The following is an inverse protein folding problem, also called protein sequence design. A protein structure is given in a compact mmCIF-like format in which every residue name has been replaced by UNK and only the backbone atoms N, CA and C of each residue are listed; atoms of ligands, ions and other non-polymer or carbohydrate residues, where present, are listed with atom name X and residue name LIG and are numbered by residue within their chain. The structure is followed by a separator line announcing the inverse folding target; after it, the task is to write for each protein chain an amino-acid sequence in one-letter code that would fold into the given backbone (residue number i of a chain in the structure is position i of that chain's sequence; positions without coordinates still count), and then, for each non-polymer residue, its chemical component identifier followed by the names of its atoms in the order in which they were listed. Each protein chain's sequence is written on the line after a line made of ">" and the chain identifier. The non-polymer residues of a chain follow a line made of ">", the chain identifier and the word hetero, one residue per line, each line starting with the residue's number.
data_IF_469907596794
#
_entry.id   IF_469907596794
#
_cell.length_a   1.000
_cell.length_b   1.000
_cell.length_c   1.000
_cell.angle_alpha   90.00
_cell.angle_beta   90.00
_cell.angle_gamma   90.00
#
_symmetry.space_group_name_H-M   'P 1'
#
loop_
_entity.id
_entity.type
_entity.pdbx_description
1 polymer ?
#
# COMPACT_ATOMS: atom_id res chain seq x y z
N UNK A 1 -62.35 28.07 -52.89
CA UNK A 1 -61.22 28.86 -53.06
C UNK A 1 -60.49 28.78 -52.10
N UNK A 2 -59.32 27.38 -52.84
CA UNK A 2 -58.18 27.74 -53.13
C UNK A 2 -57.40 28.46 -52.05
N UNK A 3 -56.24 28.04 -51.72
CA UNK A 3 -55.31 27.55 -52.17
C UNK A 3 -54.13 26.62 -51.40
N UNK A 4 -53.44 25.71 -52.08
CA UNK A 4 -52.86 25.32 -51.33
C UNK A 4 -50.98 26.06 -51.55
N UNK A 5 -50.58 25.85 -50.17
CA UNK A 5 -48.97 25.17 -50.90
C UNK A 5 -48.31 24.55 -49.25
N UNK A 6 -47.05 23.41 -50.19
CA UNK A 6 -46.76 22.49 -49.13
C UNK A 6 -45.45 23.02 -49.10
N UNK A 7 -44.64 22.61 -48.35
CA UNK A 7 -42.83 22.35 -48.24
C UNK A 7 -42.46 21.73 -47.11
N UNK A 8 -42.82 20.64 -47.23
CA UNK A 8 -42.12 19.31 -46.18
C UNK A 8 -40.87 19.44 -47.06
N UNK A 9 -40.03 19.09 -45.88
CA UNK A 9 -38.37 18.88 -45.75
C UNK A 9 -37.76 18.69 -44.48
N UNK A 10 -37.34 17.44 -43.92
CA UNK A 10 -36.23 16.88 -43.26
C UNK A 10 -35.10 17.65 -42.46
N UNK A 11 -35.35 17.64 -41.40
CA UNK A 11 -33.83 17.76 -40.14
C UNK A 11 -34.39 16.28 -39.62
N UNK A 12 -33.29 15.22 -40.04
CA UNK A 12 -33.32 14.51 -39.31
C UNK A 12 -32.79 14.67 -37.41
N UNK A 13 -33.43 13.47 -36.87
CA UNK A 13 -32.94 13.95 -35.25
C UNK A 13 -31.30 13.45 -35.41
N UNK A 14 -30.53 14.72 -35.17
CA UNK A 14 -29.45 13.96 -34.19
C UNK A 14 -29.69 14.80 -32.81
N UNK A 15 -30.06 13.69 -32.03
CA UNK A 15 -29.88 13.45 -30.89
C UNK A 15 -28.33 12.83 -30.31
N UNK A 16 -27.81 14.27 -30.03
CA UNK A 16 -26.36 14.54 -29.27
C UNK A 16 -26.75 14.13 -27.66
N UNK A 17 -26.68 12.98 -27.27
CA UNK A 17 -26.25 12.13 -25.99
C UNK A 17 -24.99 13.06 -25.41
N UNK A 18 -24.89 14.54 -24.82
CA UNK A 18 -23.77 14.59 -24.60
C UNK A 18 -23.90 14.29 -23.01
N UNK A 19 -23.12 12.78 -23.38
CA UNK A 19 -22.08 12.60 -22.05
C UNK A 19 -21.50 13.41 -21.76
N UNK A 20 -21.66 14.31 -19.92
CA UNK A 20 -20.93 14.88 -19.63
C UNK A 20 -19.84 14.02 -18.95
N UNK A 21 -18.99 13.44 -19.54
CA UNK A 21 -17.54 12.69 -18.87
C UNK A 21 -17.18 13.84 -17.33
N UNK A 22 -17.68 13.94 -16.58
CA UNK A 22 -17.07 14.69 -15.12
C UNK A 22 -16.19 13.82 -15.13
N UNK A 23 -15.14 14.40 -15.20
CA UNK A 23 -13.61 14.01 -15.37
C UNK A 23 -13.43 14.78 -13.98
N UNK A 24 -14.23 13.90 -12.86
CA UNK A 24 -13.76 14.48 -11.27
C UNK A 24 -12.09 14.21 -10.99
N UNK A 25 -11.43 14.76 -11.27
CA UNK A 25 -10.03 15.11 -10.50
C UNK A 25 -9.87 14.77 -8.93
N UNK A 26 -10.08 14.04 -8.60
CA UNK A 26 -9.76 13.64 -7.26
C UNK A 26 -8.42 13.49 -7.27
N UNK A 27 -7.80 14.71 -6.30
CA UNK A 27 -6.58 15.15 -6.08
C UNK A 27 -6.46 14.22 -4.54
N UNK A 28 -5.99 12.56 -4.98
CA UNK A 28 -5.54 11.92 -3.68
C UNK A 28 -4.38 12.80 -3.47
N UNK A 29 -4.30 13.03 -2.35
CA UNK A 29 -3.46 13.86 -1.39
C UNK A 29 -2.60 12.54 -1.65
N UNK A 30 -1.64 12.25 -1.91
CA UNK A 30 -0.76 10.58 -2.04
C UNK A 30 0.23 11.94 -0.37
N UNK A 31 -0.26 11.16 0.39
CA UNK A 31 0.47 11.21 2.08
C UNK A 31 1.96 10.88 1.55
N UNK A 32 3.12 11.19 2.04
CA UNK A 32 4.29 10.38 1.73
C UNK A 32 4.42 9.44 2.57
N UNK A 33 4.58 8.23 2.07
CA UNK A 33 4.81 7.04 2.39
C UNK A 33 6.10 7.67 2.86
N UNK A 34 6.23 7.81 4.11
CA UNK A 34 7.37 8.05 5.17
C UNK A 34 7.97 6.14 5.60
N UNK A 35 8.89 5.98 5.13
CA UNK A 35 9.32 5.02 4.70
C UNK A 35 8.79 3.68 5.76
N UNK A 36 8.15 3.37 5.92
CA UNK A 36 7.98 2.13 7.05
C UNK A 36 8.96 1.28 7.36
N UNK A 37 10.01 0.47 8.19
CA UNK A 37 10.85 -0.10 8.52
C UNK A 37 9.92 -1.87 7.75
N UNK A 38 8.91 -2.03 7.45
CA UNK A 38 8.30 -2.62 7.24
C UNK A 38 7.09 -2.08 6.37
N UNK A 39 6.33 -2.65 5.29
CA UNK A 39 5.26 -2.72 4.66
C UNK A 39 4.68 -3.24 4.83
N UNK A 40 3.20 -3.14 5.34
CA UNK A 40 2.53 -4.36 4.84
C UNK A 40 1.66 -4.65 3.34
N UNK A 41 2.53 -5.73 2.89
CA UNK A 41 1.86 -6.62 2.02
C UNK A 41 1.00 -7.62 2.25
N UNK A 42 0.30 -8.00 3.45
CA UNK A 42 -0.38 -8.61 3.64
C UNK A 42 -2.11 -8.15 3.28
N UNK A 43 -2.31 -6.67 2.90
CA UNK A 43 -3.49 -6.23 2.70
C UNK A 43 -4.10 -6.64 1.36
N UNK A 44 -3.05 -6.79 0.43
CA UNK A 44 -3.46 -7.25 -0.73
C UNK A 44 -3.12 -8.79 -0.53
N UNK A 45 -3.23 -9.76 -0.06
CA UNK A 45 -3.20 -11.29 0.10
C UNK A 45 -4.32 -11.37 0.79
N UNK A 46 -5.25 -10.34 1.06
CA UNK A 46 -6.79 -10.34 1.55
C UNK A 46 -7.43 -9.82 0.56
N UNK A 47 -7.04 -9.10 -0.60
CA UNK A 47 -7.99 -8.12 -1.17
C UNK A 47 -8.80 -8.94 -2.16
N UNK A 48 -8.13 -9.95 -2.69
CA UNK A 48 -8.76 -10.49 -3.45
C UNK A 48 -8.46 -12.30 -3.62
N UNK A 49 -9.35 -12.63 -2.40
CA UNK A 49 -9.17 -14.15 -1.89
C UNK A 49 -8.86 -15.24 -3.26
N UNK A 50 -9.77 -15.28 -4.61
CA UNK A 50 -10.47 -15.83 -5.56
C UNK A 50 -9.20 -15.87 -6.67
N UNK A 51 -8.71 -14.45 -6.37
CA UNK A 51 -7.47 -14.63 -7.86
C UNK A 51 -6.54 -14.91 -7.69
N UNK A 52 -6.33 -15.86 -8.66
CA UNK A 52 -4.85 -16.35 -9.29
C UNK A 52 -3.53 -15.25 -9.56
N UNK A 53 -3.96 -14.29 -9.79
CA UNK A 53 -3.70 -13.03 -10.05
C UNK A 53 -4.21 -11.73 -9.84
N UNK A 54 -3.27 -10.84 -9.10
CA UNK A 54 -3.99 -9.58 -8.99
C UNK A 54 -2.27 -8.40 -9.42
N UNK A 55 -2.54 -7.33 -10.41
CA UNK A 55 -1.57 -6.43 -10.72
C UNK A 55 -1.95 -5.21 -10.88
N UNK A 56 -1.56 -4.35 -9.73
CA UNK A 56 -2.05 -2.50 -9.89
C UNK A 56 -1.04 -1.86 -9.66
N UNK A 57 -0.88 -0.87 -10.73
CA UNK A 57 -0.09 0.15 -10.95
C UNK A 57 -1.33 1.77 -10.61
N UNK A 58 -0.03 3.08 -9.94
CA UNK A 58 -0.31 4.08 -9.71
C UNK A 58 0.41 4.58 -10.23
N UNK A 59 0.07 5.75 -11.26
CA UNK A 59 1.68 7.04 -11.25
C UNK A 59 0.70 8.34 -10.59
N UNK A 60 1.72 9.00 -10.21
CA UNK A 60 0.83 10.29 -9.85
C UNK A 60 1.86 11.22 -10.27
N UNK A 61 1.79 12.45 -11.00
CA UNK A 61 2.06 13.38 -11.16
C UNK A 61 1.95 14.71 -10.82
N UNK A 62 2.22 15.22 -9.74
CA UNK A 62 1.67 16.52 -9.27
C UNK A 62 2.88 17.83 -9.70
N UNK A 63 1.79 19.45 -9.86
CA UNK A 63 2.88 20.18 -10.05
C UNK A 63 2.10 21.71 -9.63
N UNK A 64 2.52 22.69 -9.09
CA UNK A 64 2.30 23.81 -9.18
C UNK A 64 3.21 24.83 -9.25
N UNK A 65 2.81 25.95 -9.28
CA UNK A 65 4.02 27.40 -10.17
C UNK A 65 3.54 28.78 -9.66
N UNK A 66 4.56 29.51 -9.16
CA UNK A 66 3.52 31.20 -8.97
C UNK A 66 4.16 30.89 -7.61
N UNK A 67 3.34 31.88 -6.28
CA UNK A 67 3.81 32.07 -5.32
C UNK A 67 4.47 30.43 -4.35
N UNK A 68 4.17 29.36 -4.95
CA UNK A 68 4.46 28.14 -4.32
C UNK A 68 5.37 27.71 -5.45
N UNK A 69 6.12 26.82 -5.69
CA UNK A 69 6.78 26.38 -6.94
C UNK A 69 7.09 24.76 -6.20
N UNK A 70 6.23 23.43 -6.47
CA UNK A 70 5.69 22.31 -6.23
C UNK A 70 6.39 21.36 -7.36
N UNK A 71 6.65 20.45 -7.35
CA UNK A 71 6.86 19.29 -8.23
C UNK A 71 6.65 17.82 -7.43
N UNK A 72 5.96 16.70 -8.22
CA UNK A 72 6.25 15.57 -7.19
C UNK A 72 5.95 14.29 -8.21
N UNK A 73 6.30 13.55 -8.51
CA UNK A 73 6.05 12.37 -8.91
C UNK A 73 6.09 10.96 -7.99
N UNK A 74 4.93 10.01 -8.27
CA UNK A 74 5.27 8.83 -7.10
C UNK A 74 5.18 7.76 -8.43
N UNK A 75 5.26 6.54 -8.65
CA UNK A 75 4.85 5.25 -8.95
C UNK A 75 4.68 4.33 -7.86
N UNK A 76 4.01 3.43 -7.56
CA UNK A 76 3.57 2.58 -6.81
C UNK A 76 3.27 1.39 -7.40
N UNK A 77 3.71 -0.27 -7.22
CA UNK A 77 3.36 -0.86 -7.40
C UNK A 77 3.18 -2.63 -6.75
N UNK A 78 1.56 -3.27 -6.83
CA UNK A 78 1.31 -3.75 -6.11
C UNK A 78 1.01 -4.92 -6.77
N UNK A 79 1.90 -6.47 -7.16
CA UNK A 79 1.81 -7.64 -7.59
C UNK A 79 1.77 -8.98 -6.65
N UNK A 80 0.90 -9.65 -7.13
CA UNK A 80 0.03 -10.93 -6.01
C UNK A 80 -0.11 -12.11 -7.89
N UNK A 81 0.61 -13.08 -7.20
CA UNK A 81 0.66 -13.96 -7.83
C UNK A 81 0.45 -15.80 -7.12
N UNK A 82 -0.82 -15.94 -7.10
CA UNK A 82 -1.06 -17.28 -6.63
C UNK A 82 -1.45 -18.29 -7.29
N UNK A 83 -0.50 -19.57 -6.73
CA UNK A 83 -0.57 -21.26 -7.28
C UNK A 83 -1.21 -21.48 -6.45
N UNK A 84 -1.28 -23.27 -6.56
CA UNK A 84 -2.16 -24.12 -5.86
C UNK A 84 -1.26 -23.88 -4.18
N UNK A 85 0.31 -24.36 -4.31
CA UNK A 85 0.36 -24.61 -3.08
C UNK A 85 1.75 -23.03 -2.84
N UNK A 86 1.86 -22.04 -3.93
CA UNK A 86 2.59 -21.18 -3.52
C UNK A 86 1.74 -19.49 -3.82
N UNK A 87 2.50 -18.76 -3.31
CA UNK A 87 2.38 -17.08 -3.87
C UNK A 87 3.37 -16.45 -3.64
N UNK A 88 3.56 -15.11 -4.33
CA UNK A 88 4.40 -14.43 -5.06
C UNK A 88 3.77 -13.23 -4.80
N UNK A 89 4.27 -12.14 -3.67
CA UNK A 89 3.78 -10.52 -3.55
C UNK A 89 5.33 -9.76 -3.78
N UNK A 90 4.65 -8.93 -4.80
CA UNK A 90 5.76 -8.05 -5.03
C UNK A 90 4.87 -6.64 -4.69
N UNK A 91 5.96 -6.06 -3.53
CA UNK A 91 5.61 -4.20 -3.90
C UNK A 91 6.64 -3.20 -4.15
N UNK A 92 6.66 -2.27 -4.67
CA UNK A 92 7.44 -1.73 -4.66
C UNK A 92 6.91 -0.34 -4.86
N UNK A 93 7.35 0.98 -4.70
CA UNK A 93 7.08 2.38 -4.78
C UNK A 93 8.79 3.05 -5.24
N UNK A 94 8.43 4.46 -5.77
CA UNK A 94 9.37 5.83 -5.84
C UNK A 94 8.14 6.32 -5.70
N UNK A 95 8.71 7.73 -4.86
CA UNK A 95 8.42 8.92 -4.75
C UNK A 95 9.64 9.86 -4.56
N UNK A 96 9.36 11.03 -5.49
CA UNK A 96 9.83 12.06 -5.22
C UNK A 96 9.80 13.22 -5.56
N UNK A 97 9.47 14.46 -4.29
CA UNK A 97 9.13 15.60 -4.73
C UNK A 97 9.78 16.80 -4.20
N UNK A 98 9.48 18.23 -5.06
CA UNK A 98 10.45 19.28 -4.55
C UNK A 98 9.67 20.55 -4.08
N UNK A 99 10.39 21.33 -3.06
CA UNK A 99 9.08 22.52 -3.53
C UNK A 99 10.14 23.71 -2.67
N UNK A 100 9.90 25.01 -3.85
CA UNK A 100 10.83 26.01 -3.85
C UNK A 100 12.32 25.62 -4.00
N UNK A 101 12.76 24.93 -5.05
CA UNK A 101 13.56 24.15 -4.95
C UNK A 101 14.51 23.19 -4.22
N UNK A 102 13.87 23.03 -2.75
CA UNK A 102 14.38 22.00 -1.88
C UNK A 102 13.63 20.70 -2.06
N UNK A 103 14.37 19.36 -2.25
CA UNK A 103 13.66 18.16 -1.87
C UNK A 103 13.29 18.27 -1.25
N UNK A 104 11.93 17.99 -0.91
CA UNK A 104 10.78 17.30 0.10
C UNK A 104 10.40 15.84 0.33
N UNK A 105 10.84 14.83 -0.57
CA UNK A 105 10.44 13.68 -0.50
C UNK A 105 11.30 13.15 -1.53
N UNK A 106 12.46 11.76 -0.94
CA UNK A 106 13.34 10.87 -2.13
C UNK A 106 12.76 9.61 -1.26
N UNK A 107 12.07 9.08 -1.43
CA UNK A 107 11.55 7.51 -1.09
C UNK A 107 11.96 6.56 -2.34
N UNK A 108 12.52 6.11 -1.77
CA UNK A 108 12.48 3.52 -2.95
C UNK A 108 12.62 3.18 -1.83
N UNK A 109 11.76 1.88 -2.73
CA UNK A 109 11.31 0.55 -2.04
C UNK A 109 10.52 -0.13 -2.65
N UNK A 110 11.50 -1.14 -2.82
CA UNK A 110 11.08 -2.72 -3.05
C UNK A 110 10.60 -3.88 -2.49
N UNK A 111 9.82 -4.96 -2.08
CA UNK A 111 9.54 -5.36 -1.33
C UNK A 111 9.12 -7.02 -2.32
N UNK A 112 9.87 -7.95 -2.17
CA UNK A 112 9.40 -9.34 -2.71
C UNK A 112 9.28 -10.47 -1.77
N UNK A 113 8.08 -11.50 -1.72
CA UNK A 113 7.85 -12.43 -0.61
C UNK A 113 7.39 -13.51 -1.44
N UNK A 114 7.77 -14.40 -1.52
CA UNK A 114 7.28 -16.28 -1.52
C UNK A 114 6.84 -16.75 -0.61
N UNK A 115 5.90 -17.06 -0.84
CA UNK A 115 5.22 -18.57 0.41
C UNK A 115 4.47 -19.35 -0.50
N UNK A 116 5.72 -20.40 0.70
CA UNK A 116 4.89 -22.00 0.08
C UNK A 116 3.65 -22.36 0.91
N UNK A 117 2.90 -23.01 1.09
CA UNK A 117 1.47 -23.32 1.75
C UNK A 117 1.77 -24.90 1.34
N UNK A 118 1.55 -24.95 2.64
CA UNK A 118 1.12 -26.69 3.17
C UNK A 118 -0.80 -26.44 3.36
N UNK A 119 -1.02 -28.06 3.07
CA UNK A 119 -2.89 -28.19 3.33
C UNK A 119 -3.36 -28.06 4.64
N UNK A 120 -2.30 -28.17 5.91
CA UNK A 120 -3.13 -27.62 6.74
C UNK A 120 -3.16 -26.00 7.62
N UNK A 121 -3.09 -25.06 6.53
CA UNK A 121 -3.04 -23.70 6.63
C UNK A 121 -2.02 -23.09 7.52
N UNK A 122 -0.73 -23.60 7.12
CA UNK A 122 0.58 -23.66 7.61
C UNK A 122 1.38 -23.19 6.23
N UNK A 123 2.13 -22.39 6.36
CA UNK A 123 3.55 -22.15 5.65
C UNK A 123 4.84 -21.85 5.72
N UNK A 124 5.77 -21.72 4.93
CA UNK A 124 7.19 -20.95 4.87
C UNK A 124 6.92 -20.16 4.40
N UNK A 125 7.88 -18.88 4.42
CA UNK A 125 8.30 -17.90 3.78
C UNK A 125 9.37 -17.29 3.83
N UNK A 126 9.47 -16.94 2.30
CA UNK A 126 10.88 -16.05 2.19
C UNK A 126 10.76 -14.60 1.46
N UNK A 127 11.85 -13.65 2.19
CA UNK A 127 11.42 -12.29 1.98
C UNK A 127 12.68 -11.55 1.46
N UNK A 128 12.47 -10.42 0.50
CA UNK A 128 13.98 -10.23 0.50
C UNK A 128 13.27 -8.17 0.38
N UNK A 129 13.48 -6.98 1.04
CA UNK A 129 13.55 -6.00 1.02
C UNK A 129 14.69 -5.43 0.79
N UNK A 130 14.72 -3.96 -0.08
CA UNK A 130 15.36 -2.86 -0.48
C UNK A 130 14.23 -1.82 0.15
N UNK A 131 15.17 -0.67 0.73
CA UNK A 131 14.70 0.51 0.78
C UNK A 131 15.67 1.59 1.33
N UNK A 132 15.44 3.21 0.88
CA UNK A 132 16.25 3.98 0.69
C UNK A 132 15.36 5.40 0.89
N UNK A 133 15.66 5.77 1.90
CA UNK A 133 14.96 7.25 2.19
C UNK A 133 16.19 8.55 2.83
N UNK A 134 16.03 9.36 2.32
CA UNK A 134 16.76 10.43 2.69
C UNK A 134 16.36 11.74 3.67
N UNK A 135 15.16 11.53 4.02
CA UNK A 135 14.33 12.22 4.85
C UNK A 135 14.65 11.23 6.32
N UNK A 136 14.68 10.24 6.10
CA UNK A 136 15.09 9.66 7.14
C UNK A 136 16.62 9.29 7.74
N UNK A 137 17.34 9.87 6.95
CA UNK A 137 18.45 9.59 7.21
C UNK A 137 19.33 8.80 6.36
N UNK A 138 18.37 8.00 5.49
CA UNK A 138 18.64 6.46 5.27
C UNK A 138 19.04 6.45 4.11
N UNK A 139 20.04 6.05 3.67
CA UNK A 139 20.80 6.24 2.49
C UNK A 139 20.40 4.49 1.58
N UNK A 140 20.49 3.51 2.73
CA UNK A 140 20.25 2.56 2.29
C UNK A 140 20.07 1.06 3.11
N UNK A 141 18.78 0.27 3.17
CA UNK A 141 18.40 -0.36 4.18
C UNK A 141 17.69 -2.07 3.20
N UNK A 142 19.17 -2.92 3.44
CA UNK A 142 18.60 -4.21 2.31
C UNK A 142 17.90 -5.49 3.93
N UNK A 143 17.46 -6.21 3.79
CA UNK A 143 16.95 -7.29 4.10
C UNK A 143 16.70 -8.46 3.64
N UNK A 144 16.93 -9.42 4.22
CA UNK A 144 16.81 -10.69 3.55
C UNK A 144 15.97 -11.99 4.83
N UNK A 145 14.99 -12.39 4.54
CA UNK A 145 14.25 -13.21 5.88
C UNK A 145 13.73 -14.57 5.28
N UNK A 146 13.39 -15.37 6.08
CA UNK A 146 12.24 -16.20 6.23
C UNK A 146 11.64 -16.50 7.42
N UNK A 147 10.51 -17.29 7.60
CA UNK A 147 9.75 -17.50 8.27
C UNK A 147 8.62 -18.51 8.47
N UNK A 148 7.76 -18.75 9.29
CA UNK A 148 6.58 -19.92 9.34
C UNK A 148 5.29 -19.08 9.59
N UNK A 149 4.63 -19.13 8.88
CA UNK A 149 2.70 -18.78 8.86
C UNK A 149 1.99 -20.00 9.25
N UNK A 150 1.03 -19.35 9.58
CA UNK A 150 -0.08 -19.96 10.10
C UNK A 150 -1.64 -19.20 9.49
N UNK A 151 -2.29 -19.53 8.33
CA UNK A 151 -3.40 -19.27 7.84
C UNK A 151 -4.40 -19.75 8.36
N UNK A 152 -5.10 -19.02 9.17
CA UNK A 152 -6.78 -19.31 10.11
C UNK A 152 -7.82 -18.63 9.82
N UNK A 153 -7.64 -18.48 8.23
CA UNK A 153 -8.97 -17.93 7.47
C UNK A 153 -10.38 -18.72 7.75
N UNK A 154 -11.26 -18.16 7.43
CA UNK A 154 -12.19 -19.11 7.44
C UNK A 154 -12.86 -18.28 5.99
N UNK A 155 -13.24 -19.71 5.08
CA UNK A 155 -14.18 -19.07 4.29
C UNK A 155 -15.47 -18.13 4.76
N UNK A 156 -15.73 -16.91 3.50
CA UNK A 156 -16.69 -15.98 4.04
C UNK A 156 -16.36 -15.41 5.36
N UNK A 157 -15.37 -15.47 6.03
CA UNK A 157 -15.43 -15.00 7.55
C UNK A 157 -13.99 -13.98 8.23
N UNK A 158 -14.02 -13.96 8.85
CA UNK A 158 -12.49 -13.44 9.34
C UNK A 158 -11.27 -14.38 8.72
N UNK A 159 -10.14 -13.48 8.62
CA UNK A 159 -8.83 -14.09 7.68
C UNK A 159 -8.16 -13.51 8.93
N UNK A 160 -7.17 -14.67 9.28
CA UNK A 160 -6.18 -14.47 10.45
C UNK A 160 -4.70 -15.46 9.67
N UNK A 161 -3.93 -14.37 9.83
CA UNK A 161 -2.78 -14.51 9.45
C UNK A 161 -1.97 -14.11 10.29
N UNK A 162 -1.04 -15.56 11.20
CA UNK A 162 0.16 -15.09 11.95
C UNK A 162 1.33 -15.67 11.55
N UNK A 163 2.53 -14.83 11.91
CA UNK A 163 3.81 -15.64 11.32
C UNK A 163 5.06 -15.26 12.71
N UNK A 164 6.23 -16.02 12.43
CA UNK A 164 7.29 -15.57 13.11
C UNK A 164 8.10 -16.14 12.45
N UNK A 165 9.09 -15.05 12.31
CA UNK A 165 10.61 -15.82 11.76
C UNK A 165 11.69 -14.98 11.91
N UNK A 166 12.96 -14.70 10.96
CA UNK A 166 14.39 -14.01 11.21
C UNK A 166 14.58 -13.19 9.99
N UNK A 167 15.19 -12.53 9.97
CA UNK A 167 15.68 -11.56 8.86
C UNK A 167 17.39 -11.03 9.17
N UNK A 168 18.16 -11.04 8.37
CA UNK A 168 19.43 -9.90 8.50
C UNK A 168 18.96 -8.81 7.65
N UNK A 169 19.02 -7.87 8.34
CA UNK A 169 19.24 -6.53 8.14
C UNK A 169 20.14 -5.94 7.86
N UNK A 170 21.33 -5.36 6.93
CA UNK A 170 22.05 -4.54 7.02
C UNK A 170 21.80 -2.93 6.73
N UNK A 171 22.09 -1.82 7.41
CA UNK A 171 21.99 -0.32 7.40
C UNK A 171 22.67 0.35 7.18
N UNK A 172 22.75 1.53 6.14
CA UNK A 172 23.48 2.39 5.49
C UNK A 172 22.95 3.94 6.12
N UNK A 173 23.36 4.89 7.14
CA UNK A 173 23.06 5.89 6.86
C UNK A 173 23.77 7.06 6.24
N UNK A 174 23.10 8.02 6.03
CA UNK A 174 23.70 9.56 5.31
C UNK A 174 24.32 10.09 5.78
N UNK A 175 24.37 10.21 7.28
CA UNK A 175 25.65 10.45 8.20
C UNK A 175 26.44 9.45 8.85
N UNK A 176 26.63 8.24 8.34
CA UNK A 176 27.45 7.37 8.63
C UNK A 176 27.98 6.64 7.68
N UNK A 177 29.02 6.41 7.39
CA UNK A 177 30.17 5.52 7.01
C UNK A 177 30.02 4.11 7.24
N UNK A 178 29.75 3.91 8.10
CA UNK A 178 29.75 2.20 8.67
C UNK A 178 28.42 1.56 7.99
N UNK A 179 28.24 0.30 7.79
CA UNK A 179 27.04 -0.20 7.28
C UNK A 179 27.24 -1.02 9.02
N UNK A 180 25.39 -0.44 9.45
CA UNK A 180 25.09 -1.68 10.84
C UNK A 180 24.52 -2.88 10.15
N UNK A 181 24.82 -4.08 10.78
CA UNK A 181 24.10 -5.54 10.57
C UNK A 181 23.67 -5.72 11.47
N UNK A 182 22.40 -6.52 11.33
CA UNK A 182 22.19 -6.72 12.67
C UNK A 182 20.73 -8.05 12.57
N UNK A 183 20.62 -8.93 13.06
CA UNK A 183 19.86 -9.90 13.27
C UNK A 183 18.75 -9.62 13.59
N UNK A 184 17.06 -10.04 13.05
CA UNK A 184 16.04 -9.45 13.81
C UNK A 184 14.94 -10.30 13.65
N UNK A 185 14.58 -11.01 14.99
CA UNK A 185 13.04 -11.40 14.89
C UNK A 185 12.00 -11.19 14.02
N UNK A 186 11.44 -11.60 13.54
CA UNK A 186 9.89 -11.19 13.00
C UNK A 186 9.05 -12.00 13.06
N UNK A 187 7.66 -10.91 14.25
CA UNK A 187 6.53 -11.49 14.79
C UNK A 187 5.60 -10.21 13.96
N UNK A 188 4.58 -11.38 13.38
CA UNK A 188 3.82 -10.61 12.79
C UNK A 188 1.96 -11.16 12.90
N UNK A 189 0.81 -10.29 13.32
CA UNK A 189 -0.27 -10.63 12.90
C UNK A 189 -1.12 -9.85 12.09
N UNK A 190 -2.03 -10.50 11.35
CA UNK A 190 -2.74 -10.09 10.61
C UNK A 190 -4.19 -10.21 10.55
N UNK A 191 -5.16 -9.02 10.56
CA UNK A 191 -6.77 -9.62 10.29
C UNK A 191 -7.34 -8.77 9.31
N UNK A 192 -8.55 -10.09 8.99
CA UNK A 192 -9.13 -9.04 8.11
C UNK A 192 -10.48 -9.52 8.47
N UNK A 193 -11.48 -8.51 8.69
CA UNK A 193 -12.78 -8.52 9.40
C UNK A 193 -14.02 -8.29 8.17
N UNK A 194 -14.58 -8.77 8.07
CA UNK A 194 -15.41 -8.64 7.20
C UNK A 194 -16.87 -8.20 7.95
N UNK A 195 -17.44 -6.71 7.68
CA UNK A 195 -18.53 -6.06 8.92
C UNK A 195 -19.35 -6.19 8.31
N UNK A 196 -19.40 -6.28 7.29
CA UNK A 196 -20.85 -6.25 6.78
C UNK A 196 -20.86 -6.94 4.75
N UNK A 197 -21.21 -8.40 5.09
CA UNK A 197 -20.45 -9.14 4.24
C UNK A 197 -21.53 -8.85 2.60
N UNK A 198 -22.92 -8.40 2.99
CA UNK A 198 -23.48 -7.71 1.68
C UNK A 198 -23.15 -6.78 1.06
N UNK A 199 -22.42 -5.34 1.61
CA UNK A 199 -22.24 -4.49 1.18
C UNK A 199 -20.31 -4.39 1.09
N UNK A 200 -19.45 -5.48 1.87
CA UNK A 200 -18.40 -5.48 1.35
C UNK A 200 -17.55 -4.70 2.63
N UNK A 201 -18.43 -3.70 3.07
CA UNK A 201 -16.78 -3.18 4.35
C UNK A 201 -16.13 -4.22 5.15
N UNK A 202 -15.25 -3.66 5.11
CA UNK A 202 -14.29 -4.30 6.25
C UNK A 202 -13.22 -3.55 7.20
N UNK A 203 -12.58 -4.48 7.84
CA UNK A 203 -11.64 -3.87 8.77
C UNK A 203 -10.48 -4.59 9.00
N UNK A 204 -9.21 -3.95 8.24
CA UNK A 204 -8.11 -4.68 7.67
C UNK A 204 -7.03 -4.26 9.35
N UNK A 205 -6.32 -5.20 9.76
CA UNK A 205 -5.34 -4.83 10.93
C UNK A 205 -4.31 -5.48 10.43
N UNK A 206 -2.85 -5.23 10.90
CA UNK A 206 -1.67 -5.64 10.89
C UNK A 206 -0.68 -5.24 11.87
N UNK A 207 -0.18 -5.90 12.29
CA UNK A 207 1.03 -5.67 12.96
C UNK A 207 2.24 -6.46 13.70
N UNK A 208 3.28 -5.97 13.34
CA UNK A 208 4.70 -6.10 13.15
C UNK A 208 5.59 -6.02 14.54
N UNK A 209 6.43 -7.06 15.01
CA UNK A 209 7.27 -7.00 16.24
C UNK A 209 8.76 -7.22 15.66
N UNK A 210 9.95 -6.39 15.92
CA UNK A 210 11.29 -7.04 15.21
C UNK A 210 12.31 -6.63 16.51
N UNK A 211 12.58 -7.34 17.21
CA UNK A 211 13.50 -6.99 18.16
C UNK A 211 15.09 -7.39 17.31
N UNK A 212 16.14 -6.73 17.94
CA UNK A 212 17.57 -7.42 17.82
C UNK A 212 17.77 -8.54 18.48
N UNK A 213 17.84 -9.63 17.90
CA UNK A 213 17.94 -11.02 18.46
C UNK A 213 18.91 -10.97 19.69
N UNK A 214 20.23 -9.98 19.29
CA UNK A 214 21.03 -9.81 20.53
C UNK A 214 20.59 -8.73 21.30
N UNK A 215 19.86 -7.88 21.16
CA UNK A 215 18.96 -6.68 22.40
C UNK A 215 18.03 -6.45 22.11
N UNK A 216 17.23 -7.01 22.46
CA UNK A 216 16.10 -6.61 22.93
C UNK A 216 15.21 -5.23 23.54
N UNK A 217 16.26 -4.52 23.44
CA UNK A 217 16.05 -3.34 23.79
C UNK A 217 16.27 -2.39 22.25
N UNK A 218 16.34 -3.27 21.70
CA UNK A 218 16.37 -2.34 20.16
C UNK A 218 15.52 -3.42 19.54
N UNK A 219 13.88 -2.46 19.29
CA UNK A 219 12.64 -2.75 18.81
C UNK A 219 12.39 -2.10 17.63
N UNK A 220 11.99 -2.45 16.88
CA UNK A 220 10.91 -1.74 15.87
C UNK A 220 9.76 -2.34 15.53
N UNK A 221 8.67 -1.54 15.70
CA UNK A 221 7.19 -1.99 15.27
C UNK A 221 6.37 -1.04 14.59
N UNK A 222 5.48 -1.52 13.93
CA UNK A 222 4.21 -1.08 12.54
C UNK A 222 3.03 -1.45 13.67
N UNK A 223 2.10 -1.56 13.26
CA UNK A 223 0.80 -1.30 13.43
C UNK A 223 -0.14 -0.53 12.09
N UNK A 224 -0.54 -1.18 11.77
CA UNK A 224 -1.68 -0.49 10.32
C UNK A 224 -3.26 -1.05 10.67
N UNK A 225 -4.25 -0.26 11.04
CA UNK A 225 -5.39 -0.26 11.01
C UNK A 225 -5.99 0.18 9.59
N UNK A 226 -6.68 -0.38 8.82
CA UNK A 226 -7.65 0.31 7.59
C UNK A 226 -9.00 -0.07 7.36
N UNK A 227 -10.18 0.85 7.67
CA UNK A 227 -11.51 0.90 7.83
C UNK A 227 -12.33 0.67 6.49
N UNK A 228 -12.56 0.08 5.85
CA UNK A 228 -13.22 0.21 4.33
C UNK A 228 -14.56 0.40 4.49
N UNK A 229 -15.12 1.14 4.35
CA UNK A 229 -17.35 1.80 4.31
C UNK A 229 -17.45 1.55 2.72
N UNK A 230 -17.77 0.93 2.06
CA UNK A 230 -18.84 0.17 1.03
C UNK A 230 -20.04 0.81 0.99
N UNK A 231 -19.87 1.69 0.23
CA UNK A 231 -21.02 3.18 0.17
C UNK A 231 -21.73 2.24 -1.07
N UNK A 232 -20.91 1.75 -2.09
CA UNK A 232 -21.96 0.87 -3.23
C UNK A 232 -20.86 -0.31 -4.02
N UNK A 233 -21.37 -1.37 -4.95
CA UNK A 233 -20.58 -1.77 -5.30
C UNK A 233 -19.80 -1.36 -5.70
N UNK A 234 -19.48 -0.17 -6.19
CA UNK A 234 -18.05 0.64 -6.92
C UNK A 234 -17.32 1.25 -6.23
N UNK A 235 -17.94 2.12 -4.98
CA UNK A 235 -17.91 3.13 -4.45
C UNK A 235 -17.36 3.07 -2.93
N UNK A 236 -15.63 3.19 -2.32
CA UNK A 236 -16.10 2.69 -0.99
C UNK A 236 -15.32 4.78 -0.04
N UNK A 237 -15.43 4.80 1.05
CA UNK A 237 -14.27 5.46 1.45
C UNK A 237 -13.95 4.67 2.77
N UNK A 238 -12.34 4.87 2.66
CA UNK A 238 -11.17 4.40 3.15
C UNK A 238 -10.39 5.04 4.21
N UNK A 239 -10.28 4.52 5.80
CA UNK A 239 -9.93 4.97 6.44
C UNK A 239 -8.47 4.18 6.92
N UNK A 240 -7.27 4.72 6.69
CA UNK A 240 -6.30 4.45 7.19
C UNK A 240 -5.72 4.87 8.24
N UNK A 241 -5.27 3.89 9.22
CA UNK A 241 -4.40 4.33 10.62
C UNK A 241 -3.24 3.78 10.34
N UNK A 242 -1.84 4.26 10.41
CA UNK A 242 -0.57 3.78 10.56
C UNK A 242 0.13 4.42 11.98
N UNK A 243 1.03 3.01 12.42
CA UNK A 243 1.52 3.76 14.04
C UNK A 243 3.25 2.69 13.16
N UNK A 244 4.35 3.60 13.33
CA UNK A 244 5.47 2.66 13.72
C UNK A 244 5.94 3.30 15.21
N UNK A 245 6.90 2.85 15.46
CA UNK A 245 8.28 3.05 16.13
C UNK A 245 9.62 1.88 16.01
N UNK A 246 10.37 2.86 16.46
CA UNK A 246 11.47 2.49 16.30
C UNK A 246 12.26 3.18 17.67
N UNK A 247 13.04 2.63 18.79
CA UNK A 247 13.32 2.16 19.96
C UNK A 247 14.79 2.70 19.85
N UNK A 248 15.75 2.89 18.45
CA UNK A 248 16.66 3.73 18.78
C UNK A 248 16.59 4.14 17.04
N UNK A 249 16.00 5.07 17.13
CA UNK A 249 15.93 6.08 16.12
C UNK A 249 17.53 6.80 15.56
N UNK A 250 17.65 7.06 14.17
CA UNK A 250 18.72 7.99 13.93
C UNK A 250 18.43 9.31 14.39
N UNK A 251 19.67 9.87 14.74
CA UNK A 251 19.89 10.87 15.77
C UNK A 251 19.03 12.50 14.98
N UNK A 252 17.98 12.76 15.18
CA UNK A 252 17.50 13.74 15.05
C UNK A 252 16.33 13.19 13.95
N UNK A 253 15.77 11.84 13.84
CA UNK A 253 15.05 11.30 13.12
C UNK A 253 13.69 10.88 14.54
N UNK A 254 12.33 11.20 14.77
CA UNK A 254 11.45 10.65 15.76
C UNK A 254 11.19 9.26 16.02
N UNK A 255 11.36 8.69 17.28
CA UNK A 255 11.28 7.49 17.20
C UNK A 255 9.63 7.00 16.97
N UNK A 256 8.81 7.81 17.12
CA UNK A 256 7.36 7.06 16.75
C UNK A 256 6.92 8.49 16.13
N UNK A 257 6.31 7.89 14.87
CA UNK A 257 5.31 8.08 13.80
C UNK A 257 3.60 7.93 13.81
N UNK A 258 2.59 8.77 13.94
CA UNK A 258 1.56 8.76 13.55
C UNK A 258 0.88 9.12 12.21
N UNK A 259 0.43 8.35 11.61
CA UNK A 259 0.28 8.83 10.13
C UNK A 259 -1.94 8.39 9.85
N UNK A 260 -2.40 9.26 9.42
CA UNK A 260 -3.60 8.90 9.02
C UNK A 260 -4.07 9.67 7.84
N UNK A 261 -5.62 9.05 7.11
CA UNK A 261 -5.43 9.41 5.68
C UNK A 261 -7.22 8.26 5.82
N UNK A 262 -7.78 9.42 5.02
CA UNK A 262 -9.23 8.97 4.38
C UNK A 262 -9.36 9.71 2.99
N UNK A 263 -9.98 8.40 1.91
CA UNK A 263 -10.45 9.11 0.47
C UNK A 263 -11.45 8.37 -0.05
N UNK A 264 -12.30 8.50 -1.21
CA UNK A 264 -13.04 7.57 -1.26
C UNK A 264 -12.09 7.00 -2.37
N UNK A 265 -12.67 5.37 -2.55
CA UNK A 265 -12.14 4.86 -3.68
C UNK A 265 -12.76 4.42 -4.46
N UNK A 266 -12.94 4.46 -5.91
CA UNK A 266 -14.16 4.02 -6.48
C UNK A 266 -13.32 2.90 -7.32
N UNK A 267 -14.05 2.09 -7.70
CA UNK A 267 -13.36 0.59 -8.28
C UNK A 267 -14.39 0.13 -9.48
N UNK A 268 -13.52 0.07 -10.45
CA UNK A 268 -13.92 -0.48 -12.27
C UNK A 268 -14.09 -2.19 -12.27
N UNK A 269 -15.53 -2.87 -11.91
CA UNK A 269 -15.41 -3.92 -12.61
C UNK A 269 -16.14 -3.89 -13.37
N UNK A 270 -15.44 -4.84 -14.12
CA UNK A 270 -16.17 -5.43 -15.51
C UNK A 270 -17.48 -6.06 -15.42
#
# INVERSE_FOLDING_TARGET
>A
MTNRNPLNRYWAGWSLRSGLVLMGFLVANALPFSALAIVDVHEQYFASPDSSRLSSWSFDVSGATGNDDRQAISVETHNLLRRERSTWMLVANYAKAESNDLETEDNQFAHLRYVHKFENGQGVEVFAQVQRNRFQKLASRQLVGGGYRWDRSTAGGPRRLFGIGLFHEQEELVTLSEKEKVWRGNLYATFNVPLDLARGSSLNFSAYVQPDIENFADLRSIAVAKFVVQLTDRLSIDFTLAYDHDSKPTLGIEAQNFRYSSGPTYTFKD
#
